data_IF_774221614418
#
_entry.id   IF_774221614418
#
_cell.length_a   1.000
_cell.length_b   1.000
_cell.length_c   1.000
_cell.angle_alpha   90.00
_cell.angle_beta   90.00
_cell.angle_gamma   90.00
#
_symmetry.space_group_name_H-M   'P 1'
#
loop_
_entity.id
_entity.type
_entity.pdbx_description
1 polymer ?
#
# COMPACT_ATOMS: atom_id res chain seq x y z
N UNK A 1 3.77 9.76 9.57
CA UNK A 1 3.47 9.44 8.18
C UNK A 1 2.96 10.18 7.43
N UNK A 2 3.20 10.23 6.60
CA UNK A 2 3.19 10.72 5.32
C UNK A 2 1.64 10.14 4.26
N UNK A 3 1.09 11.35 4.11
CA UNK A 3 0.22 11.15 3.35
C UNK A 3 0.61 11.49 0.98
N UNK A 4 -0.13 10.72 0.27
CA UNK A 4 0.83 10.56 -1.32
C UNK A 4 -0.53 10.41 -1.93
N UNK A 5 -0.91 11.47 -3.25
CA UNK A 5 -1.72 11.68 -4.36
C UNK A 5 -1.03 9.92 -5.19
N UNK A 6 -2.19 9.30 -5.17
CA UNK A 6 -2.03 8.18 -6.52
C UNK A 6 -1.46 8.54 -7.60
N UNK A 7 -1.84 9.56 -8.04
CA UNK A 7 -1.05 10.37 -9.09
C UNK A 7 0.56 10.18 -9.33
N UNK A 8 1.26 10.44 -8.48
CA UNK A 8 2.20 10.68 -8.13
C UNK A 8 3.31 9.24 -7.96
N UNK A 9 2.30 8.11 -7.73
CA UNK A 9 3.30 6.67 -7.88
C UNK A 9 3.86 6.40 -9.51
N UNK A 10 4.68 5.65 -9.33
CA UNK A 10 5.15 4.79 -10.59
C UNK A 10 5.65 3.63 -10.31
N UNK A 11 6.27 3.38 -11.26
CA UNK A 11 6.93 1.89 -11.69
C UNK A 11 7.94 1.61 -10.35
N UNK A 12 8.45 2.71 -10.14
CA UNK A 12 9.68 2.49 -8.71
C UNK A 12 9.18 2.46 -7.24
N UNK A 13 7.90 2.79 -7.50
CA UNK A 13 7.44 3.03 -6.15
C UNK A 13 7.13 2.05 -5.03
N UNK A 14 7.58 1.48 -4.01
CA UNK A 14 6.97 0.21 -3.62
C UNK A 14 5.91 0.43 -2.86
N UNK A 15 5.05 -0.14 -3.18
CA UNK A 15 3.35 -0.08 -3.07
C UNK A 15 2.98 -1.53 -2.37
N UNK A 16 2.32 -1.35 -1.16
CA UNK A 16 1.47 -2.46 -0.22
C UNK A 16 0.21 -2.19 -0.28
N UNK A 17 -0.53 -3.48 -0.89
CA UNK A 17 -1.87 -3.35 -1.03
C UNK A 17 -2.54 -4.20 -0.01
N UNK A 18 -3.54 -3.67 1.00
CA UNK A 18 -4.03 -4.45 2.28
C UNK A 18 -5.23 -4.72 2.36
N UNK A 19 -5.73 -4.49 0.92
CA UNK A 19 -7.39 -5.12 1.07
C UNK A 19 -7.40 -6.22 1.15
N UNK A 20 -9.04 -6.81 1.56
CA UNK A 20 -8.92 -8.29 1.72
C UNK A 20 -8.72 -9.00 -0.20
N UNK A 21 -8.77 -10.19 0.25
CA UNK A 21 -9.01 -11.35 -0.81
C UNK A 21 -9.48 -11.32 -2.21
N UNK A 22 -10.97 -11.07 -1.33
CA UNK A 22 -12.28 -10.92 -2.39
C UNK A 22 -11.93 -9.41 -3.19
N UNK A 23 -11.44 -8.79 -2.39
CA UNK A 23 -11.34 -6.55 -3.35
C UNK A 23 -10.00 -7.20 -4.20
N UNK A 24 -9.11 -7.95 -3.67
CA UNK A 24 -7.68 -8.01 -4.58
C UNK A 24 -7.83 -9.07 -5.91
N UNK A 25 -8.91 -9.60 -5.64
CA UNK A 25 -9.33 -10.93 -6.83
C UNK A 25 -9.88 -9.83 -7.87
N UNK A 26 -11.17 -9.20 -7.48
CA UNK A 26 -11.84 -8.46 -8.23
C UNK A 26 -10.87 -7.53 -9.18
N UNK A 27 -10.03 -6.92 -8.65
CA UNK A 27 -9.49 -5.68 -8.97
C UNK A 27 -8.22 -5.60 -8.93
N UNK A 28 -7.19 -5.21 -9.27
CA UNK A 28 -5.77 -4.73 -8.57
C UNK A 28 -5.40 -3.37 -9.50
N UNK A 29 -4.04 -2.70 -8.88
CA UNK A 29 -3.47 -1.78 -9.35
C UNK A 29 -2.72 -2.37 -10.59
N UNK A 30 -2.42 -2.03 -11.37
CA UNK A 30 -1.59 -2.74 -12.92
C UNK A 30 0.01 -2.12 -12.45
N UNK A 31 0.42 -1.08 -11.65
CA UNK A 31 1.51 -0.95 -11.15
C UNK A 31 2.41 -1.71 -10.51
N UNK A 32 3.52 -2.00 -10.25
CA UNK A 32 3.86 -2.98 -9.26
C UNK A 32 3.97 -3.28 -8.28
N UNK A 33 3.35 -4.57 -7.17
CA UNK A 33 2.83 -3.79 -6.03
C UNK A 33 3.10 -5.35 -4.79
N UNK A 34 3.10 -5.44 -3.61
CA UNK A 34 2.95 -6.28 -3.30
C UNK A 34 1.81 -6.70 -2.19
N UNK A 35 1.09 -7.81 -2.36
CA UNK A 35 -0.62 -7.71 -1.42
C UNK A 35 -0.25 -8.64 0.20
N UNK A 36 -0.60 -8.07 0.72
CA UNK A 36 -0.78 -8.59 2.06
C UNK A 36 -1.96 -8.33 2.54
N UNK A 37 -2.81 -8.64 3.16
CA UNK A 37 -3.88 -8.32 3.69
C UNK A 37 -4.12 -8.06 4.95
N UNK A 38 -4.24 -7.01 5.78
CA UNK A 38 -4.10 -6.09 7.04
C UNK A 38 -4.32 -6.83 7.38
N UNK A 39 -5.03 -7.99 8.04
CA UNK A 39 -5.43 -8.92 9.15
C UNK A 39 -4.07 -10.19 9.02
N UNK A 40 -2.88 -10.19 8.27
CA UNK A 40 -2.26 -10.97 8.62
C UNK A 40 -1.15 -10.37 8.38
N UNK A 41 -0.93 -8.89 8.49
CA UNK A 41 0.07 -8.29 8.25
C UNK A 41 1.34 -8.25 9.82
N UNK A 42 2.47 -9.04 9.19
CA UNK A 42 3.57 -8.53 10.34
C UNK A 42 4.64 -7.68 10.04
N UNK A 43 4.28 -6.33 10.82
CA UNK A 43 5.15 -5.26 9.86
C UNK A 43 7.39 -6.10 9.43
N UNK A 44 7.26 -6.30 10.85
CA UNK A 44 8.56 -6.75 11.18
C UNK A 44 9.35 -7.87 9.81
N UNK A 45 8.49 -8.74 9.97
CA UNK A 45 8.55 -10.17 9.23
C UNK A 45 8.40 -9.28 7.78
N UNK A 46 7.49 -8.88 7.52
CA UNK A 46 7.18 -8.13 5.75
C UNK A 46 8.86 -7.37 6.04
N UNK A 47 9.03 -6.32 6.45
CA UNK A 47 10.39 -5.63 5.86
C UNK A 47 11.51 -6.34 5.99
N UNK A 48 11.51 -7.92 6.48
CA UNK A 48 13.08 -8.77 6.09
C UNK A 48 11.96 -9.15 5.29
N UNK A 49 11.39 -9.87 4.86
CA UNK A 49 10.94 -10.18 3.25
C UNK A 49 11.20 -9.82 2.26
N UNK A 50 11.35 -8.62 2.65
CA UNK A 50 11.44 -7.70 1.14
C UNK A 50 12.44 -7.17 1.07
N UNK A 51 13.17 -7.25 2.11
CA UNK A 51 14.77 -6.77 2.46
C UNK A 51 14.53 -4.65 1.99
N UNK A 52 13.63 -4.59 2.81
CA UNK A 52 13.36 -3.32 3.37
C UNK A 52 14.49 -2.19 4.57
N UNK A 53 14.87 -1.30 3.64
CA UNK A 53 15.44 -0.47 4.83
C UNK A 53 14.73 0.92 4.39
N UNK A 54 15.55 1.61 5.82
CA UNK A 54 14.64 2.41 6.58
C UNK A 54 14.41 3.89 5.57
N UNK A 55 15.39 3.75 4.42
CA UNK A 55 14.87 5.10 3.38
C UNK A 55 14.34 4.65 1.99
N UNK A 56 13.64 3.88 1.64
CA UNK A 56 12.50 2.98 1.73
C UNK A 56 11.02 3.57 1.73
N UNK A 57 10.55 4.49 1.00
CA UNK A 57 8.99 4.58 1.42
C UNK A 57 8.55 3.27 1.14
N UNK A 58 7.12 2.73 2.00
CA UNK A 58 6.42 1.61 1.68
C UNK A 58 4.87 2.60 1.42
N UNK A 59 4.51 2.59 0.49
CA UNK A 59 3.09 3.33 0.21
C UNK A 59 1.97 2.44 0.39
N UNK A 60 1.06 2.98 0.86
CA UNK A 60 0.28 1.49 1.33
C UNK A 60 -1.32 2.02 0.91
N UNK A 61 -2.06 1.10 -0.01
CA UNK A 61 -3.32 1.22 -0.65
C UNK A 61 -4.37 0.47 0.17
N UNK A 62 -5.80 0.52 -0.05
CA UNK A 62 -6.38 0.08 0.70
C UNK A 62 -7.72 0.98 -0.43
N UNK A 63 -8.76 0.44 0.04
CA UNK A 63 -9.98 0.80 -0.64
C UNK A 63 -10.42 1.94 -1.02
N UNK A 64 -9.96 3.44 0.38
CA UNK A 64 -10.76 4.04 0.81
C UNK A 64 -9.80 5.16 1.80
N UNK A 65 -8.61 4.13 1.99
CA UNK A 65 -7.63 4.83 3.23
C UNK A 65 -7.31 4.57 4.60
N UNK A 66 -8.31 4.26 4.98
CA UNK A 66 -8.53 3.59 6.78
C UNK A 66 -8.12 2.78 7.07
N UNK A 67 -8.02 1.41 5.99
CA UNK A 67 -6.76 0.06 6.51
C UNK A 67 -5.46 0.45 6.02
N UNK A 68 -5.25 1.66 5.16
CA UNK A 68 -3.83 1.35 4.90
C UNK A 68 -3.31 2.53 6.03
N UNK A 69 -3.96 3.66 6.68
CA UNK A 69 -4.02 4.24 8.06
C UNK A 69 -3.57 3.63 8.97
N UNK A 70 -4.19 2.37 9.39
CA UNK A 70 -3.86 1.61 9.94
C UNK A 70 -2.88 0.91 10.24
N UNK A 71 -2.16 -0.09 8.76
CA UNK A 71 -1.18 -0.70 8.58
C UNK A 71 0.42 0.70 8.47
N UNK A 72 -0.05 1.55 8.02
CA UNK A 72 0.99 2.45 8.44
C UNK A 72 1.60 2.59 9.56
N UNK A 73 0.07 2.99 11.19
CA UNK A 73 0.63 2.91 12.05
C UNK A 73 1.17 1.73 12.87
N UNK A 74 1.23 0.26 12.49
CA UNK A 74 1.32 -0.29 12.93
C UNK A 74 3.12 -0.90 12.36
N UNK A 75 3.40 0.02 10.99
CA UNK A 75 4.89 -0.36 10.78
C UNK A 75 5.32 0.92 11.54
N UNK A 76 5.03 1.97 12.12
CA UNK A 76 5.28 2.81 12.70
C UNK A 76 5.95 2.73 14.18
N UNK A 77 4.57 1.85 14.55
CA UNK A 77 4.80 1.17 16.12
C UNK A 77 6.14 -0.05 16.20
N UNK A 78 6.49 -0.18 14.95
CA UNK A 78 7.02 -1.51 14.71
C UNK A 78 8.92 -1.05 14.25
N UNK A 79 8.85 0.40 14.65
CA UNK A 79 10.30 0.79 14.11
C UNK A 79 10.29 1.51 12.99
N UNK A 80 9.60 1.04 11.63
CA UNK A 80 9.78 1.80 10.77
C UNK A 80 9.12 3.01 10.25
N UNK A 81 9.34 4.55 10.44
CA UNK A 81 8.54 5.01 10.19
C UNK A 81 8.52 5.95 8.69
N UNK A 82 9.63 4.98 7.53
CA UNK A 82 9.12 5.89 6.16
C UNK A 82 7.85 5.14 5.36
N UNK A 83 6.81 5.33 6.05
CA UNK A 83 5.72 4.94 5.35
C UNK A 83 5.03 6.34 5.07
N UNK A 84 4.05 6.10 3.94
CA UNK A 84 3.08 6.77 3.17
C UNK A 84 1.96 6.17 2.93
N UNK A 85 0.59 6.81 2.87
CA UNK A 85 -0.86 6.62 2.84
C UNK A 85 -1.36 6.59 1.53
N UNK A 86 -1.92 5.92 0.39
CA UNK A 86 -2.20 6.87 -0.75
C UNK A 86 -3.42 7.28 -0.82
N UNK A 87 -3.65 8.15 -0.70
CA UNK A 87 -4.99 8.94 -0.43
C UNK A 87 -6.27 8.80 -1.19
N UNK A 88 -7.50 8.02 -0.25
CA UNK A 88 -8.21 7.64 -0.95
C UNK A 88 -8.51 6.47 -1.97
N UNK A 89 -7.07 5.47 -1.57
CA UNK A 89 -7.01 4.38 -1.88
C UNK A 89 -7.35 4.10 -3.89
N UNK A 90 -7.51 3.01 -4.19
CA UNK A 90 -8.15 2.91 -5.15
C UNK A 90 -9.08 3.46 -5.65
N UNK A 91 -10.05 4.05 -4.98
CA UNK A 91 -11.36 4.59 -5.93
C UNK A 91 -10.30 6.10 -6.34
N UNK A 92 -9.89 6.49 -5.50
CA UNK A 92 -8.79 7.89 -6.20
C UNK A 92 -8.31 7.36 -7.14
N UNK A 93 -7.40 6.18 -6.58
CA UNK A 93 -6.36 6.14 -7.90
C UNK A 93 -6.43 5.76 -9.31
N UNK A 94 -8.04 5.15 -9.38
CA UNK A 94 -8.64 4.95 -10.56
C UNK A 94 -9.23 6.51 -11.13
N UNK A 95 -9.62 7.23 -10.17
CA UNK A 95 -9.83 8.64 -10.24
C UNK A 95 -8.73 9.49 -11.30
N UNK A 96 -8.01 9.63 -11.01
CA UNK A 96 -6.13 10.07 -11.13
C UNK A 96 -5.64 9.59 -12.20
N UNK A 97 -6.30 8.40 -13.01
CA UNK A 97 -6.15 7.74 -13.98
C UNK A 97 -5.10 7.01 -13.72
N UNK A 98 -4.43 6.02 -12.71
CA UNK A 98 -4.04 4.86 -12.99
C UNK A 98 -4.36 3.91 -13.06
N UNK A 99 -3.92 3.03 -14.25
CA UNK A 99 -4.56 1.72 -14.53
C UNK A 99 -4.90 1.17 -13.61
N UNK A 100 -6.00 0.19 -13.61
CA UNK A 100 -6.28 -0.56 -12.81
C UNK A 100 -6.69 -1.96 -13.85
N UNK A 101 -6.32 -3.05 -12.96
CA UNK A 101 -6.84 -4.45 -14.38
C UNK A 101 -7.46 -5.30 -13.36
N UNK A 102 -8.66 -5.78 -14.10
CA UNK A 102 -9.56 -6.06 -13.44
C UNK A 102 -10.22 -7.59 -14.19
N UNK A 103 -10.66 -8.31 -12.98
CA UNK A 103 -10.72 -10.04 -13.35
C UNK A 103 -11.68 -10.21 -13.61
#
# INVERSE_FOLDING_TARGET
MRFIRPRNLDENSFILDVRSPEEYQAEELKLPHIYKELAKLDPLAFIRENNLNREQTIHIICASGARASQAAEMFEKAGFSNVAVIIGGMVEAEYEGLEIIRH
#
